data_IF_429294263675
#
_entry.id   IF_429294263675
#
_cell.length_a   1.000
_cell.length_b   1.000
_cell.length_c   1.000
_cell.angle_alpha   90.00
_cell.angle_beta   90.00
_cell.angle_gamma   90.00
#
_symmetry.space_group_name_H-M   'P 1'
#
loop_
_entity.id
_entity.type
_entity.pdbx_description
1 polymer ?
#
# COMPACT_ATOMS: atom_id res chain seq x y z
N UNK A 1 12.63 22.02 20.49
CA UNK A 1 11.38 22.89 20.32
C UNK A 1 11.16 23.54 18.90
N UNK A 2 10.22 23.00 18.23
CA UNK A 2 9.78 22.27 16.91
C UNK A 2 8.87 24.19 16.86
N UNK A 3 9.68 25.03 15.77
CA UNK A 3 8.91 26.15 15.55
C UNK A 3 8.01 25.45 14.57
N UNK A 4 6.66 26.84 14.76
CA UNK A 4 5.23 26.33 14.50
C UNK A 4 5.07 26.18 13.16
N UNK A 5 5.70 26.29 12.31
CA UNK A 5 6.04 25.60 11.11
C UNK A 5 6.24 24.14 10.54
N UNK A 6 7.29 23.63 11.66
CA UNK A 6 7.46 21.79 11.55
C UNK A 6 6.05 21.37 11.96
N UNK A 7 5.41 21.81 13.15
CA UNK A 7 4.30 21.44 13.66
C UNK A 7 3.48 21.00 12.93
N UNK A 8 3.03 22.15 11.60
CA UNK A 8 2.36 22.05 10.36
C UNK A 8 2.91 20.88 9.03
N UNK A 9 3.98 21.11 9.25
CA UNK A 9 4.96 19.81 8.30
C UNK A 9 3.95 18.29 8.56
N UNK A 10 4.16 18.16 10.05
CA UNK A 10 3.64 16.95 10.44
C UNK A 10 2.80 16.56 10.00
N UNK A 11 1.73 17.29 10.81
CA UNK A 11 0.14 16.79 10.37
C UNK A 11 0.08 16.86 9.42
N UNK A 12 0.52 17.49 8.10
CA UNK A 12 0.17 17.19 6.80
C UNK A 12 0.49 15.94 6.03
N UNK A 13 1.85 15.50 6.62
CA UNK A 13 2.17 14.20 6.31
C UNK A 13 1.50 12.90 6.68
N UNK A 14 1.03 13.27 8.15
CA UNK A 14 0.24 12.04 8.81
C UNK A 14 -1.23 12.04 8.47
N UNK A 15 -1.82 13.33 7.46
CA UNK A 15 -2.89 12.93 6.91
C UNK A 15 -2.68 12.83 5.44
N UNK A 16 -1.76 12.87 4.56
CA UNK A 16 -1.70 12.41 3.40
C UNK A 16 -1.35 10.79 3.66
N UNK A 17 -0.37 10.50 5.02
CA UNK A 17 -0.43 9.06 4.81
C UNK A 17 -1.83 8.09 4.91
N UNK A 18 -2.55 8.97 5.75
CA UNK A 18 -3.47 8.33 6.17
C UNK A 18 -4.62 7.98 5.28
N UNK A 19 -4.92 8.85 4.00
CA UNK A 19 -5.73 8.87 2.68
C UNK A 19 -4.70 7.95 2.40
N UNK A 20 -3.80 8.04 2.09
CA UNK A 20 -3.28 6.80 1.24
C UNK A 20 -3.25 5.26 1.67
N UNK A 21 -3.63 5.15 2.55
CA UNK A 21 -3.95 3.76 3.23
C UNK A 21 -4.94 3.69 3.25
N UNK A 22 -5.97 4.51 3.67
CA UNK A 22 -7.84 4.32 3.16
C UNK A 22 -7.48 3.92 2.06
N UNK A 23 -7.22 4.54 0.67
CA UNK A 23 -7.03 4.59 -0.57
C UNK A 23 -7.30 3.40 -1.08
N UNK A 24 -5.55 2.66 -0.82
CA UNK A 24 -5.06 1.42 -0.59
C UNK A 24 -5.95 0.18 -0.49
N UNK A 25 -6.43 0.81 0.88
CA UNK A 25 -7.68 -0.27 1.67
C UNK A 25 -8.96 -0.20 0.99
N UNK A 26 -9.71 1.04 0.44
CA UNK A 26 -10.48 0.84 -1.14
C UNK A 26 -10.48 0.23 -1.78
N UNK A 27 -9.17 -0.04 -2.64
CA UNK A 27 -8.60 -0.65 -3.80
C UNK A 27 -8.57 -2.27 -3.52
N UNK A 28 -8.00 -2.72 -2.25
CA UNK A 28 -7.72 -3.45 -1.63
C UNK A 28 -9.74 -4.44 -1.58
N UNK A 29 -10.25 -3.71 -0.74
CA UNK A 29 -11.60 -4.34 -0.40
C UNK A 29 -12.12 -4.42 -1.35
N UNK A 30 -13.00 -3.37 -2.42
CA UNK A 30 -13.94 -3.59 -3.54
C UNK A 30 -13.37 -4.43 -4.53
N UNK A 31 -11.91 -4.46 -4.82
CA UNK A 31 -12.18 -6.16 -5.62
C UNK A 31 -12.36 -7.26 -4.81
N UNK A 32 -12.55 -7.62 -3.91
CA UNK A 32 -12.44 -8.43 -2.64
C UNK A 32 -13.96 -8.83 -2.66
N UNK A 33 -14.75 -7.66 -2.69
CA UNK A 33 -15.91 -7.91 -2.30
C UNK A 33 -16.72 -8.20 -3.84
N UNK A 34 -15.99 -7.82 -4.79
CA UNK A 34 -16.41 -7.87 -5.75
C UNK A 34 -16.24 -9.38 -6.51
N UNK A 35 -15.25 -10.13 -5.83
CA UNK A 35 -14.87 -11.70 -6.22
C UNK A 35 -15.54 -12.22 -5.06
N UNK A 36 -16.14 -12.05 -4.07
CA UNK A 36 -17.32 -12.33 -3.28
C UNK A 36 -19.02 -12.25 -3.56
N UNK A 37 -18.96 -11.55 -4.67
CA UNK A 37 -20.29 -11.25 -5.41
C UNK A 37 -20.75 -10.73 -4.81
N UNK A 38 -20.69 -9.80 -3.29
CA UNK A 38 -20.98 -8.92 -2.80
C UNK A 38 -21.94 -7.69 -3.58
N UNK A 39 -21.14 -7.25 -4.55
CA UNK A 39 -20.89 -5.94 -5.33
C UNK A 39 -22.07 -6.95 -6.59
N UNK A 40 -22.83 -6.50 -7.04
CA UNK A 40 -23.18 -7.14 -8.44
C UNK A 40 -23.11 -5.97 -9.47
N UNK A 41 -22.18 -4.84 -9.46
CA UNK A 41 -22.06 -4.08 -10.64
C UNK A 41 -20.13 -4.90 -11.16
N UNK A 42 -20.54 -4.43 -12.64
CA UNK A 42 -18.81 -4.97 -13.09
C UNK A 42 -17.98 -3.66 -12.78
N UNK A 43 -16.89 -4.28 -12.20
CA UNK A 43 -15.82 -3.46 -11.78
C UNK A 43 -14.70 -2.61 -13.28
N UNK A 44 -14.59 -1.99 -13.33
CA UNK A 44 -13.42 -1.73 -14.56
C UNK A 44 -12.28 -2.27 -14.54
N UNK A 45 -12.07 -2.87 -15.54
CA UNK A 45 -10.90 -3.95 -16.08
C UNK A 45 -9.65 -3.54 -15.69
N UNK A 46 -9.32 -1.78 -15.50
CA UNK A 46 -8.36 -1.89 -14.62
C UNK A 46 -7.88 -2.46 -13.19
N UNK A 47 -9.08 -2.85 -12.64
CA UNK A 47 -9.55 -3.14 -11.34
C UNK A 47 -8.93 -4.57 -11.01
N UNK A 48 -9.80 -5.51 -12.12
CA UNK A 48 -9.64 -6.61 -12.49
C UNK A 48 -8.33 -7.07 -12.82
N UNK A 49 -7.62 -6.53 -13.51
CA UNK A 49 -6.18 -6.91 -14.25
C UNK A 49 -5.18 -6.37 -13.99
N UNK A 50 -5.14 -6.49 -12.29
CA UNK A 50 -4.30 -5.84 -11.64
C UNK A 50 -2.56 -6.24 -11.97
N UNK A 51 -1.94 -6.96 -12.66
CA UNK A 51 -0.42 -6.42 -12.57
C UNK A 51 0.11 -5.99 -13.91
N UNK A 52 -0.85 -5.40 -14.72
CA UNK A 52 -0.66 -4.63 -15.38
C UNK A 52 -1.25 -2.94 -15.49
N UNK A 53 -1.77 -3.45 -14.09
CA UNK A 53 -3.02 -1.84 -13.96
C UNK A 53 -2.35 -0.66 -13.38
N UNK A 54 -2.20 0.40 -13.61
CA UNK A 54 -1.74 1.92 -13.14
C UNK A 54 -1.68 1.40 -11.21
N UNK A 55 -2.70 1.11 -11.11
CA UNK A 55 -2.64 0.67 -9.77
C UNK A 55 -1.70 -0.18 -9.12
N UNK A 56 -0.98 -0.72 -9.63
CA UNK A 56 0.28 -1.56 -9.65
C UNK A 56 1.77 -0.62 -9.32
N UNK A 57 1.18 0.35 -9.63
CA UNK A 57 2.58 1.52 -10.18
C UNK A 57 2.06 2.49 -8.86
N UNK A 58 0.78 2.86 -8.14
CA UNK A 58 0.38 3.64 -7.28
C UNK A 58 1.12 3.00 -6.00
N UNK A 59 0.42 1.41 -5.89
CA UNK A 59 1.01 0.57 -4.47
C UNK A 59 2.70 0.28 -4.21
N UNK A 60 3.58 -0.14 -5.83
CA UNK A 60 4.20 0.68 -5.55
C UNK A 60 5.24 2.03 -5.15
N UNK A 61 4.65 2.80 -5.56
CA UNK A 61 4.30 4.33 -5.35
C UNK A 61 4.42 4.52 -4.30
N UNK A 62 3.33 4.25 -3.50
CA UNK A 62 2.66 4.13 -1.80
C UNK A 62 3.47 3.36 -0.95
N UNK A 63 3.94 2.15 -1.28
CA UNK A 63 4.94 1.20 -0.94
C UNK A 63 6.30 1.86 -0.80
N UNK A 64 6.78 2.62 -1.21
CA UNK A 64 8.13 3.39 -1.33
C UNK A 64 8.09 4.67 -0.42
N UNK A 65 7.02 5.61 -0.88
CA UNK A 65 6.64 6.79 0.09
C UNK A 65 6.36 6.33 1.95
N UNK A 66 6.00 5.24 1.97
CA UNK A 66 5.99 4.50 3.47
C UNK A 66 6.77 3.94 3.57
N UNK A 67 7.72 3.19 3.24
CA UNK A 67 9.23 2.65 3.40
C UNK A 67 10.00 4.05 3.73
N UNK A 68 10.15 4.91 2.98
CA UNK A 68 11.44 6.32 3.17
C UNK A 68 10.86 6.63 4.34
N UNK A 69 8.94 6.72 4.83
CA UNK A 69 8.59 7.36 5.51
C UNK A 69 9.12 6.79 7.34
N UNK A 70 9.05 5.66 7.11
CA UNK A 70 9.35 4.15 8.08
C UNK A 70 10.80 4.39 8.48
N UNK A 71 11.88 4.89 7.39
CA UNK A 71 13.15 4.99 7.93
C UNK A 71 13.13 6.08 8.48
N UNK A 72 12.78 7.57 8.21
CA UNK A 72 12.86 8.69 8.89
C UNK A 72 12.45 9.38 9.79
N UNK A 73 11.25 8.23 10.54
CA UNK A 73 11.03 8.66 11.60
C UNK A 73 11.87 8.02 12.76
N UNK A 74 11.76 8.85 13.60
CA UNK A 74 12.52 8.92 14.95
C UNK A 74 12.40 7.05 15.46
N UNK A 75 13.24 6.64 15.82
CA UNK A 75 13.49 5.22 16.47
C UNK A 75 12.91 4.68 17.72
N UNK A 76 11.55 5.36 18.83
CA UNK A 76 11.43 5.53 19.71
C UNK A 76 10.22 4.36 19.84
N UNK A 77 9.74 3.68 18.80
CA UNK A 77 8.46 3.23 18.85
C UNK A 77 8.11 1.71 18.35
N UNK A 78 7.93 0.57 18.85
CA UNK A 78 7.76 -0.28 17.78
C UNK A 78 6.88 -0.33 17.01
N UNK A 79 6.09 0.55 16.33
CA UNK A 79 4.99 0.87 15.40
C UNK A 79 6.68 0.91 14.34
N UNK A 80 7.72 1.67 14.24
CA UNK A 80 8.41 2.03 13.79
C UNK A 80 8.79 0.70 12.95
N UNK A 81 9.31 0.21 13.04
CA UNK A 81 9.63 -1.06 12.66
C UNK A 81 8.59 -1.91 11.73
N UNK A 82 7.59 -2.03 12.48
CA UNK A 82 6.18 -2.33 11.71
C UNK A 82 5.85 -1.57 10.46
N UNK A 83 5.85 0.04 10.24
CA UNK A 83 5.87 0.89 8.80
C UNK A 83 7.35 0.28 8.17
N UNK A 84 8.23 -0.08 8.22
CA UNK A 84 9.52 -0.17 7.61
C UNK A 84 9.04 -1.44 6.92
N UNK A 85 8.63 -2.36 7.39
CA UNK A 85 8.72 -3.53 7.55
C UNK A 85 7.25 -3.73 6.36
N UNK A 86 5.93 -2.85 6.45
CA UNK A 86 4.57 -2.85 5.24
C UNK A 86 5.28 -2.29 4.85
N UNK A 87 6.13 -1.34 4.46
CA UNK A 87 6.49 -0.44 3.46
C UNK A 87 6.87 -1.25 2.65
N UNK A 88 8.49 -2.14 2.94
CA UNK A 88 9.14 -2.81 2.09
C UNK A 88 7.70 -4.25 1.92
N UNK A 89 7.35 -4.83 2.24
CA UNK A 89 6.32 -5.60 2.01
C UNK A 89 5.52 -4.76 0.79
N UNK A 90 4.78 -3.73 0.90
CA UNK A 90 4.30 -3.00 0.03
C UNK A 90 5.37 -3.03 -1.46
N UNK A 91 6.24 -2.80 -0.70
CA UNK A 91 6.88 -2.30 -2.01
C UNK A 91 7.46 -3.27 -2.97
N UNK A 92 7.87 -4.37 -2.69
CA UNK A 92 8.30 -5.57 -3.15
C UNK A 92 6.76 -6.41 -3.73
N UNK A 93 5.90 -5.95 -3.09
CA UNK A 93 4.05 -6.72 -3.83
C UNK A 93 3.85 -5.87 -5.18
N UNK A 94 4.59 -4.81 -4.98
CA UNK A 94 4.24 -3.33 -6.07
C UNK A 94 5.12 -3.52 -6.97
N UNK A 95 6.14 -3.70 -6.65
CA UNK A 95 7.55 -3.78 -7.79
C UNK A 95 7.75 -5.29 -8.53
N UNK A 96 7.49 -6.62 -7.88
CA UNK A 96 7.05 -7.77 -8.83
C UNK A 96 6.84 -7.57 -9.87
N UNK A 97 5.59 -7.38 -9.78
CA UNK A 97 4.76 -8.04 -11.17
C UNK A 97 5.38 -6.43 -11.96
N UNK A 98 5.65 -5.37 -11.96
CA UNK A 98 6.35 -4.40 -12.90
C UNK A 98 7.37 -5.06 -13.29
N UNK A 99 8.74 -5.40 -12.53
CA UNK A 99 9.64 -6.20 -13.13
C UNK A 99 9.24 -7.16 -13.97
N UNK A 100 8.25 -8.35 -13.28
CA UNK A 100 8.26 -9.12 -14.29
C UNK A 100 7.38 -8.53 -15.43
N UNK A 101 6.82 -7.72 -15.70
CA UNK A 101 6.01 -7.41 -16.79
C UNK A 101 7.16 -6.43 -18.10
N UNK A 102 8.06 -6.00 -17.40
CA UNK A 102 9.14 -5.62 -18.15
C UNK A 102 10.44 -6.76 -18.59
N UNK A 103 10.10 -7.76 -18.24
CA UNK A 103 10.74 -9.00 -18.49
C UNK A 103 12.26 -8.87 -18.22
N UNK A 104 12.48 -7.72 -16.81
CA UNK A 104 13.63 -8.29 -15.81
C UNK A 104 13.99 -8.76 -15.16
N UNK A 105 12.81 -9.39 -15.20
CA UNK A 105 12.72 -10.68 -13.66
C UNK A 105 12.32 -11.95 -14.61
N UNK A 106 12.76 -13.11 -14.24
CA UNK A 106 11.80 -14.31 -15.05
C UNK A 106 11.31 -14.93 -14.40
N UNK A 107 11.65 -14.55 -12.93
CA UNK A 107 10.30 -15.30 -12.06
C UNK A 107 8.91 -14.65 -11.49
N UNK A 108 8.10 -14.99 -11.75
CA UNK A 108 6.56 -14.95 -10.93
C UNK A 108 6.88 -15.17 -9.24
N UNK A 109 6.10 -14.78 -8.82
CA UNK A 109 5.26 -14.82 -7.49
C UNK A 109 4.12 -15.55 -7.56
N UNK A 110 3.90 -17.08 -7.21
CA UNK A 110 2.38 -18.00 -7.63
C UNK A 110 1.18 -16.92 -6.64
N UNK A 111 1.42 -16.34 -5.85
CA UNK A 111 0.64 -15.45 -5.17
C UNK A 111 0.60 -14.60 -5.23
N UNK A 112 1.26 -13.77 -5.83
CA UNK A 112 0.84 -12.68 -6.52
C UNK A 112 0.85 -12.56 -7.82
N UNK A 113 0.36 -13.57 -8.82
CA UNK A 113 0.43 -13.58 -9.86
C UNK A 113 -0.77 -14.29 -10.15
N UNK A 114 -1.28 -15.41 -9.45
CA UNK A 114 -2.21 -16.53 -9.32
C UNK A 114 -3.55 -16.36 -8.99
N UNK A 115 -2.99 -15.92 -7.27
CA UNK A 115 -4.79 -15.39 -6.73
C UNK A 115 -4.59 -14.40 -6.47
N UNK A 116 -5.62 -13.42 -6.88
CA UNK A 116 -6.11 -12.54 -6.88
C UNK A 116 -6.89 -12.08 -5.61
N UNK A 117 -7.07 -13.17 -5.05
CA UNK A 117 -7.52 -12.67 -3.51
C UNK A 117 -6.76 -12.65 -2.42
N UNK A 118 -5.86 -13.27 -2.33
CA UNK A 118 -4.21 -13.32 -1.64
C UNK A 118 -3.89 -11.81 -1.76
N UNK A 119 -3.77 -11.57 -3.13
CA UNK A 119 -3.25 -9.79 -2.94
C UNK A 119 -4.01 -8.82 -2.60
N UNK A 120 -5.30 -9.38 -2.94
CA UNK A 120 -6.11 -8.28 -2.14
C UNK A 120 -6.49 -7.86 -0.51
N UNK A 121 -6.40 -9.31 -0.32
CA UNK A 121 -6.03 -9.27 1.25
C UNK A 121 -5.06 -8.75 1.68
N UNK A 122 -3.50 -8.81 0.52
CA UNK A 122 -2.78 -8.63 1.99
C UNK A 122 -2.79 -6.57 1.52
N UNK A 123 -3.41 -6.19 0.31
CA UNK A 123 -3.44 -4.94 0.11
C UNK A 123 -4.10 -4.42 1.16
N UNK A 124 -5.17 -5.52 1.73
CA UNK A 124 -6.58 -4.27 2.57
C UNK A 124 -6.05 -4.54 4.26
N UNK A 125 -5.27 -5.44 4.66
CA UNK A 125 -4.49 -5.31 5.77
C UNK A 125 -3.54 -4.17 5.54
N UNK A 126 -2.48 -4.31 4.72
CA UNK A 126 -1.35 -3.19 4.87
C UNK A 126 -1.80 -1.61 4.25
N UNK A 127 -3.11 -1.52 3.93
CA UNK A 127 -3.48 -0.27 3.75
C UNK A 127 -4.52 0.18 4.91
N UNK A 128 -5.12 -0.74 5.86
CA UNK A 128 -5.56 -0.60 6.89
C UNK A 128 -4.66 -0.16 8.13
N UNK A 129 -3.22 -1.25 8.24
CA UNK A 129 -2.00 -0.97 9.25
C UNK A 129 -1.67 0.59 8.43
N UNK A 130 -1.39 0.87 7.57
CA UNK A 130 -1.35 2.26 7.39
C UNK A 130 -2.15 3.52 7.75
N UNK A 131 -3.30 3.14 7.15
CA UNK A 131 -4.41 4.08 7.99
C UNK A 131 -4.27 4.35 9.26
N UNK A 132 -4.38 3.16 10.24
CA UNK A 132 -4.11 3.51 11.82
C UNK A 132 -2.65 3.94 12.26
N UNK A 133 -1.76 3.42 11.47
CA UNK A 133 -0.09 3.64 11.81
C UNK A 133 -0.37 5.52 11.76
N UNK A 134 -0.07 6.06 10.49
CA UNK A 134 -0.45 7.49 10.11
C UNK A 134 -0.44 8.16 11.09
N UNK A 135 -1.73 8.28 11.78
CA UNK A 135 -2.43 9.34 12.95
C UNK A 135 -2.28 9.00 14.14
N UNK A 136 -1.26 7.86 14.30
CA UNK A 136 -1.11 7.93 15.95
C UNK A 136 0.38 7.83 16.38
N UNK A 137 1.70 8.21 15.28
CA UNK A 137 2.57 9.25 15.65
C UNK A 137 2.72 10.23 16.12
N UNK A 138 1.75 10.76 16.68
CA UNK A 138 1.87 12.32 17.41
C UNK A 138 2.15 11.87 19.13
#
# INVERSE_FOLDING_TARGET
MLGKKGMIFTRLRDTISFFIGLVLAAFGIIPLLNSFKVIAWNLPIFMLNLPVSILVWVIALAGAYVFIDGIIEPQMHILHWALIVSGLVLLIVGLIPILYSFKVIGFTVPFLGGNLVVYQVLIVVEGLLLGIAGPTMH
#
